data_IF_861782848300
#
_entry.id   IF_861782848300
#
_cell.length_a   1.000
_cell.length_b   1.000
_cell.length_c   1.000
_cell.angle_alpha   90.00
_cell.angle_beta   90.00
_cell.angle_gamma   90.00
#
_symmetry.space_group_name_H-M   'P 1'
#
loop_
_entity.id
_entity.type
_entity.pdbx_description
1 polymer ?
#
# COMPACT_ATOMS: atom_id res chain seq x y z
N UNK A 1 -36.17 2.30 -16.79
CA UNK A 1 -36.50 3.30 -15.56
C UNK A 1 -37.42 2.93 -14.65
N UNK A 2 -37.42 2.57 -13.20
CA UNK A 2 -38.26 2.51 -12.25
C UNK A 2 -39.24 4.27 -11.90
N UNK A 3 -39.74 3.89 -10.97
CA UNK A 3 -40.63 5.35 -10.23
C UNK A 3 -39.53 6.28 -9.50
N UNK A 4 -38.64 5.70 -9.40
CA UNK A 4 -37.45 6.30 -8.84
C UNK A 4 -36.03 6.98 -9.54
N UNK A 5 -36.41 6.79 -10.72
CA UNK A 5 -35.02 6.94 -11.69
C UNK A 5 -33.98 6.17 -11.66
N UNK A 6 -34.22 4.82 -11.89
CA UNK A 6 -32.88 3.55 -11.88
C UNK A 6 -32.97 3.45 -13.04
N UNK A 7 -31.77 2.77 -13.91
CA UNK A 7 -32.10 2.09 -14.40
C UNK A 7 -31.45 0.60 -14.10
N UNK A 8 -32.62 -0.25 -13.45
CA UNK A 8 -32.64 -1.35 -12.90
C UNK A 8 -32.25 -2.57 -14.25
N UNK A 9 -30.98 -3.28 -13.42
CA UNK A 9 -30.69 -3.74 -14.79
C UNK A 9 -30.83 -5.45 -14.03
N UNK A 10 -31.41 -6.28 -15.27
CA UNK A 10 -31.98 -7.77 -14.72
C UNK A 10 -31.18 -8.46 -14.09
N UNK A 11 -31.56 -9.65 -13.89
CA UNK A 11 -30.83 -10.63 -13.07
C UNK A 11 -29.68 -11.36 -13.83
N UNK A 12 -29.09 -11.16 -13.51
CA UNK A 12 -27.79 -12.02 -14.41
C UNK A 12 -26.85 -10.55 -15.21
N UNK A 13 -27.35 -9.68 -15.51
CA UNK A 13 -26.88 -8.93 -16.01
C UNK A 13 -25.93 -7.76 -15.17
N UNK A 14 -24.53 -7.22 -15.39
CA UNK A 14 -23.67 -6.86 -14.92
C UNK A 14 -24.14 -5.33 -14.69
N UNK A 15 -23.87 -4.84 -13.71
CA UNK A 15 -24.36 -3.28 -13.17
C UNK A 15 -23.67 -2.74 -11.88
N UNK A 16 -23.72 -1.48 -11.39
CA UNK A 16 -23.67 -0.98 -10.19
C UNK A 16 -24.10 -1.26 -9.09
N UNK A 17 -23.32 -2.15 -8.06
CA UNK A 17 -24.01 -2.54 -6.99
C UNK A 17 -24.58 -1.35 -5.80
N UNK A 18 -26.27 -1.05 -5.90
CA UNK A 18 -26.35 -0.38 -4.70
C UNK A 18 -27.19 -1.05 -3.79
N UNK A 19 -26.91 -0.49 -2.80
CA UNK A 19 -27.84 -0.96 -1.15
C UNK A 19 -28.64 -0.23 -0.35
N UNK A 20 -29.17 -0.87 -0.12
CA UNK A 20 -30.72 0.00 0.69
C UNK A 20 -30.70 -0.87 1.91
N UNK A 21 -30.63 -0.47 3.52
CA UNK A 21 -31.36 -1.16 4.28
C UNK A 21 -31.23 -0.16 6.17
N UNK A 22 -31.88 -0.87 6.93
CA UNK A 22 -31.82 -0.56 8.24
C UNK A 22 -30.24 0.06 9.04
N UNK A 23 -29.61 -0.58 8.50
CA UNK A 23 -27.74 -0.29 8.92
C UNK A 23 -27.40 0.72 8.14
N UNK A 24 -27.58 0.85 6.73
CA UNK A 24 -27.14 1.54 6.15
C UNK A 24 -26.75 3.59 7.08
N UNK A 25 -25.65 4.07 6.78
CA UNK A 25 -24.97 5.18 7.16
C UNK A 25 -26.11 6.23 6.81
N UNK A 26 -26.27 7.49 7.20
CA UNK A 26 -27.42 8.35 6.98
C UNK A 26 -26.53 9.15 6.42
N UNK A 27 -25.50 10.21 6.89
CA UNK A 27 -24.92 11.07 5.92
C UNK A 27 -22.93 10.42 6.33
N UNK A 28 -22.42 11.76 5.36
CA UNK A 28 -21.32 11.87 5.62
C UNK A 28 -21.19 13.21 6.87
N UNK A 29 -20.38 12.72 7.88
CA UNK A 29 -20.69 14.08 8.69
C UNK A 29 -19.81 15.43 7.93
N UNK A 30 -20.30 16.75 8.06
CA UNK A 30 -19.89 18.02 7.40
C UNK A 30 -19.47 18.13 6.32
N UNK A 31 -20.12 17.14 5.03
CA UNK A 31 -19.67 16.57 3.82
C UNK A 31 -21.18 16.44 3.04
N UNK A 32 -22.20 17.34 2.70
CA UNK A 32 -23.39 17.06 2.64
C UNK A 32 -23.35 16.70 0.82
N UNK A 33 -21.92 17.62 0.29
CA UNK A 33 -21.89 16.97 -1.23
C UNK A 33 -21.54 15.16 -1.42
N UNK A 34 -20.44 14.72 -0.67
CA UNK A 34 -20.57 13.47 -0.83
C UNK A 34 -21.28 12.59 -0.26
N UNK A 35 -22.01 13.15 1.10
CA UNK A 35 -23.43 12.28 0.48
C UNK A 35 -24.06 12.24 -0.66
N UNK A 36 -24.87 13.72 -0.88
CA UNK A 36 -25.39 13.47 -2.24
C UNK A 36 -24.97 12.73 -3.47
N UNK A 37 -23.46 12.82 -3.33
CA UNK A 37 -22.63 11.78 -4.63
C UNK A 37 -23.22 10.01 -4.12
N UNK A 38 -22.72 10.06 -3.02
CA UNK A 38 -22.77 8.12 -2.50
C UNK A 38 -23.67 8.05 -2.06
N UNK A 39 -25.45 8.85 -1.62
CA UNK A 39 -26.90 8.33 -1.36
C UNK A 39 -27.46 9.16 -1.63
N UNK A 40 -28.48 8.04 -2.53
CA UNK A 40 -29.35 8.54 -3.31
C UNK A 40 -31.01 7.61 -2.85
N UNK A 41 -31.64 8.59 -2.07
CA UNK A 41 -33.05 8.22 -1.67
C UNK A 41 -33.39 6.83 -0.85
N UNK A 42 -32.21 7.06 -0.15
CA UNK A 42 -31.38 5.54 1.03
C UNK A 42 -30.75 4.21 0.05
N UNK A 43 -30.45 4.42 -1.27
CA UNK A 43 -29.74 3.80 -1.94
C UNK A 43 -28.34 4.49 -1.57
N UNK A 44 -27.24 3.26 -1.00
CA UNK A 44 -25.77 3.78 -0.93
C UNK A 44 -25.49 3.06 -2.43
N UNK A 45 -24.75 3.73 -3.02
CA UNK A 45 -23.77 3.53 -4.31
C UNK A 45 -22.37 2.72 -3.22
N UNK A 46 -22.63 1.56 -3.82
CA UNK A 46 -21.29 0.78 -3.11
C UNK A 46 -20.08 1.63 -4.06
N UNK A 47 -19.93 1.69 -4.88
CA UNK A 47 -18.63 1.85 -5.80
C UNK A 47 -18.17 0.35 -6.66
N UNK A 48 -18.71 -0.70 -6.32
CA UNK A 48 -18.66 -2.33 -6.76
C UNK A 48 -19.29 -2.29 -8.15
N UNK A 49 -18.96 -3.10 -8.72
CA UNK A 49 -19.64 -3.64 -10.10
C UNK A 49 -19.58 -4.92 -9.80
N UNK A 50 -21.07 -5.72 -10.40
CA UNK A 50 -21.23 -7.18 -9.81
C UNK A 50 -22.48 -7.20 -10.46
N UNK A 51 -23.39 -8.56 -10.33
CA UNK A 51 -24.85 -8.85 -10.64
C UNK A 51 -25.01 -10.28 -9.98
N UNK A 52 -25.86 -10.03 -10.01
CA UNK A 52 -27.38 -11.03 -8.82
C UNK A 52 -27.72 -12.58 -9.47
N UNK A 53 -27.47 -13.60 -9.22
CA UNK A 53 -27.71 -14.64 -9.89
C UNK A 53 -28.30 -15.56 -8.47
N UNK A 54 -29.48 -15.90 -8.83
CA UNK A 54 -30.68 -16.38 -7.91
C UNK A 54 -30.56 -15.59 -6.63
N UNK A 55 -30.17 -16.62 -5.22
CA UNK A 55 -29.87 -15.87 -4.42
C UNK A 55 -28.52 -15.19 -4.09
N UNK A 56 -27.63 -14.61 -4.60
CA UNK A 56 -25.84 -14.83 -4.54
C UNK A 56 -25.72 -13.75 -5.17
N UNK A 57 -25.07 -12.58 -4.75
CA UNK A 57 -24.57 -11.02 -5.10
C UNK A 57 -22.86 -11.54 -6.16
N UNK A 58 -22.62 -11.48 -6.60
CA UNK A 58 -21.23 -11.33 -7.70
C UNK A 58 -20.76 -10.55 -7.82
N UNK A 59 -19.47 -9.68 -6.48
CA UNK A 59 -18.53 -8.88 -7.40
C UNK A 59 -17.40 -9.07 -8.19
N UNK A 60 -17.32 -8.10 -9.30
CA UNK A 60 -16.49 -8.18 -10.59
C UNK A 60 -15.58 -7.32 -10.99
N UNK A 61 -15.52 -5.98 -9.48
CA UNK A 61 -14.59 -5.43 -9.60
C UNK A 61 -14.86 -3.85 -9.01
N UNK A 62 -14.37 -3.00 -9.26
CA UNK A 62 -14.69 -1.66 -8.56
C UNK A 62 -14.64 -0.83 -9.82
N UNK A 63 -15.57 0.12 -10.01
CA UNK A 63 -16.27 1.60 -11.03
C UNK A 63 -14.75 1.96 -10.99
N UNK A 64 -14.16 2.51 -10.46
CA UNK A 64 -13.20 3.13 -10.52
C UNK A 64 -11.42 2.33 -11.04
N UNK A 65 -11.92 0.99 -10.87
CA UNK A 65 -10.77 0.22 -11.74
C UNK A 65 -11.17 -0.29 -13.00
N UNK A 66 -12.55 -0.46 -13.60
CA UNK A 66 -13.34 -0.42 -14.86
C UNK A 66 -12.51 -0.12 -16.34
N UNK A 67 -12.33 -0.42 -16.74
CA UNK A 67 -11.48 -0.04 -18.28
C UNK A 67 -13.02 0.04 -19.52
N UNK A 68 -12.66 1.05 -19.67
CA UNK A 68 -13.57 2.10 -20.85
C UNK A 68 -13.18 1.91 -22.25
N UNK A 69 -13.73 0.79 -22.64
CA UNK A 69 -13.59 0.51 -23.77
C UNK A 69 -15.03 0.60 -24.66
N UNK A 70 -14.88 1.55 -25.64
CA UNK A 70 -15.94 1.99 -26.24
C UNK A 70 -17.46 2.32 -25.96
N UNK A 71 -17.15 2.24 -25.14
CA UNK A 71 -18.57 2.73 -23.52
C UNK A 71 -18.94 1.72 -22.76
N UNK A 72 -18.27 0.54 -23.14
CA UNK A 72 -18.52 -0.57 -22.23
C UNK A 72 -17.38 -0.79 -21.31
N UNK A 73 -17.86 -0.78 -19.95
CA UNK A 73 -16.87 -1.21 -18.56
C UNK A 73 -16.80 -2.21 -18.85
N UNK A 74 -14.93 -2.62 -18.68
CA UNK A 74 -14.51 -4.13 -18.77
C UNK A 74 -14.02 -4.61 -17.46
N UNK A 75 -13.97 -5.50 -16.85
CA UNK A 75 -13.07 -5.63 -15.67
C UNK A 75 -11.91 -6.28 -16.01
N UNK A 76 -10.85 -5.60 -15.66
CA UNK A 76 -9.93 -6.42 -15.73
C UNK A 76 -9.54 -7.70 -15.31
N UNK A 77 -10.22 -8.49 -14.37
CA UNK A 77 -10.62 -9.42 -13.68
C UNK A 77 -10.73 -10.45 -14.36
N UNK A 78 -11.59 -9.99 -14.92
CA UNK A 78 -12.45 -11.23 -15.94
C UNK A 78 -11.05 -11.64 -17.43
N UNK A 79 -10.43 -10.84 -17.96
CA UNK A 79 -9.46 -11.28 -18.49
C UNK A 79 -8.39 -11.52 -17.77
N UNK A 80 -7.75 -11.63 -16.76
CA UNK A 80 -6.71 -11.85 -15.70
C UNK A 80 -7.08 -13.21 -15.82
N UNK A 81 -8.48 -13.70 -15.29
CA UNK A 81 -8.82 -14.80 -14.91
C UNK A 81 -8.77 -15.96 -16.57
N UNK A 82 -9.08 -15.48 -17.71
CA UNK A 82 -8.78 -16.16 -18.85
C UNK A 82 -7.29 -16.22 -19.18
N UNK A 83 -6.59 -15.22 -19.29
CA UNK A 83 -5.36 -15.54 -18.98
C UNK A 83 -4.37 -16.34 -18.07
N UNK A 84 -4.56 -16.58 -16.94
CA UNK A 84 -4.62 -17.49 -15.85
C UNK A 84 -4.68 -19.10 -16.17
N UNK A 85 -5.82 -19.02 -17.39
CA UNK A 85 -6.23 -20.42 -17.62
C UNK A 85 -5.38 -20.71 -18.75
N UNK A 86 -4.57 -19.91 -19.43
CA UNK A 86 -3.33 -20.30 -20.27
C UNK A 86 -1.88 -21.38 -19.77
N UNK A 87 -1.73 -22.03 -19.92
CA UNK A 87 -0.71 -23.19 -19.79
C UNK A 87 0.92 -22.24 -19.31
N UNK A 88 0.75 -21.59 -20.11
CA UNK A 88 2.43 -20.97 -19.97
C UNK A 88 2.31 -19.91 -19.21
N UNK A 89 1.00 -18.93 -18.61
CA UNK A 89 0.69 -17.84 -18.03
C UNK A 89 0.88 -18.23 -16.70
N UNK A 90 1.73 -17.49 -16.12
CA UNK A 90 1.69 -17.91 -14.69
C UNK A 90 1.06 -16.83 -13.71
N UNK A 91 1.00 -15.71 -13.83
CA UNK A 91 0.59 -14.88 -13.51
C UNK A 91 0.08 -13.78 -14.70
N UNK A 92 -0.79 -12.72 -14.17
CA UNK A 92 -1.44 -11.69 -15.27
C UNK A 92 -1.94 -10.25 -14.53
N UNK A 93 -1.63 -9.46 -14.63
CA UNK A 93 -2.51 -8.35 -14.58
C UNK A 93 -2.68 -7.39 -16.17
N UNK A 94 -3.86 -6.50 -16.13
CA UNK A 94 -5.00 -6.45 -16.83
C UNK A 94 -4.99 -4.30 -16.37
N UNK A 95 -4.55 -3.75 -17.50
CA UNK A 95 -4.92 -2.53 -17.36
C UNK A 95 -5.57 -1.79 -18.29
N UNK A 96 -6.31 -0.60 -18.37
CA UNK A 96 -6.55 0.60 -19.55
C UNK A 96 -5.63 1.38 -19.58
N UNK A 97 -5.11 0.86 -21.24
CA UNK A 97 -4.15 2.36 -21.58
C UNK A 97 -4.99 3.16 -22.49
N UNK A 98 -5.13 4.32 -22.41
CA UNK A 98 -5.28 5.76 -23.21
C UNK A 98 -5.29 5.29 -24.28
N UNK A 99 -6.13 5.31 -25.41
CA UNK A 99 -6.27 5.33 -26.66
C UNK A 99 -5.70 6.89 -27.25
N UNK A 100 -4.43 6.43 -28.29
CA UNK A 100 -3.85 7.71 -28.64
C UNK A 100 -4.86 8.26 -29.56
N UNK A 101 -4.87 9.88 -29.12
CA UNK A 101 -5.78 10.84 -30.44
C UNK A 101 -6.87 11.06 -30.25
N UNK A 102 -7.61 10.34 -28.93
CA UNK A 102 -9.07 10.20 -28.42
C UNK A 102 -8.70 11.03 -27.27
N UNK A 103 -9.64 12.14 -26.98
CA UNK A 103 -9.92 13.10 -26.02
C UNK A 103 -11.27 12.30 -25.00
N UNK A 104 -11.41 11.49 -25.36
CA UNK A 104 -13.23 10.81 -25.11
C UNK A 104 -12.97 10.00 -24.02
N UNK A 105 -11.56 9.62 -23.36
CA UNK A 105 -11.24 8.57 -22.11
C UNK A 105 -11.96 7.06 -22.49
N UNK A 106 -11.14 6.77 -23.67
CA UNK A 106 -11.44 5.55 -24.56
C UNK A 106 -9.98 4.79 -24.29
N UNK A 107 -10.36 3.95 -23.61
CA UNK A 107 -8.98 3.11 -23.01
C UNK A 107 -9.06 1.54 -23.87
N UNK A 108 -8.19 1.09 -24.17
CA UNK A 108 -7.51 -0.52 -24.98
C UNK A 108 -6.71 -1.35 -23.83
N UNK A 109 -7.57 -2.66 -23.54
CA UNK A 109 -6.86 -3.12 -22.35
C UNK A 109 -5.54 -4.08 -22.81
N UNK A 110 -4.80 -3.97 -21.84
CA UNK A 110 -3.40 -4.19 -21.75
C UNK A 110 -3.09 -5.09 -20.96
N UNK A 111 -2.91 -6.31 -21.37
CA UNK A 111 -2.33 -7.30 -20.36
C UNK A 111 -0.71 -7.01 -19.90
N UNK A 112 -0.02 -7.67 -18.95
CA UNK A 112 1.19 -7.58 -18.71
C UNK A 112 1.11 -9.31 -17.65
N UNK A 113 2.19 -10.41 -18.39
CA UNK A 113 1.68 -11.50 -18.29
C UNK A 113 3.48 -12.17 -17.60
N UNK A 114 3.36 -12.44 -16.55
CA UNK A 114 4.28 -13.45 -16.22
C UNK A 114 4.33 -15.17 -16.53
N UNK A 115 5.49 -14.97 -17.83
CA UNK A 115 5.38 -16.48 -18.62
C UNK A 115 6.47 -17.46 -17.67
N UNK A 116 5.92 -18.48 -17.50
CA UNK A 116 6.68 -19.43 -17.01
C UNK A 116 8.22 -19.89 -17.86
N UNK A 117 9.23 -19.92 -16.90
CA UNK A 117 10.77 -19.91 -17.27
C UNK A 117 11.01 -21.07 -18.16
N UNK A 118 10.44 -22.45 -18.16
CA UNK A 118 10.66 -23.72 -18.62
C UNK A 118 9.88 -23.57 -20.11
N UNK A 119 8.93 -22.33 -20.28
CA UNK A 119 8.36 -22.40 -21.48
C UNK A 119 8.37 -20.79 -22.55
N UNK A 120 9.55 -20.44 -21.60
CA UNK A 120 9.96 -19.02 -22.53
C UNK A 120 10.62 -18.43 -23.95
N UNK A 121 10.42 -19.95 -24.30
CA UNK A 121 11.20 -19.29 -25.37
C UNK A 121 10.28 -19.34 -26.56
N UNK A 122 9.07 -20.21 -26.47
CA UNK A 122 7.21 -20.37 -27.35
C UNK A 122 6.61 -19.47 -26.79
N UNK A 123 6.23 -18.72 -26.32
CA UNK A 123 4.73 -17.92 -26.10
C UNK A 123 4.75 -16.44 -26.80
N UNK A 124 4.31 -16.86 -27.78
CA UNK A 124 3.65 -16.33 -29.35
C UNK A 124 2.65 -14.88 -28.62
N UNK A 125 2.92 -13.72 -28.44
CA UNK A 125 2.12 -13.08 -28.20
C UNK A 125 0.17 -12.43 -28.65
N UNK A 126 0.63 -13.30 -29.94
CA UNK A 126 -0.37 -13.22 -30.86
C UNK A 126 -1.22 -14.13 -30.56
N UNK A 127 -0.83 -15.27 -30.23
CA UNK A 127 -1.29 -16.88 -29.69
C UNK A 127 -2.04 -16.50 -28.44
N UNK A 128 -1.84 -15.77 -27.73
CA UNK A 128 -2.27 -15.25 -26.02
C UNK A 128 -3.39 -14.66 -26.39
N UNK A 129 -3.03 -13.88 -27.23
CA UNK A 129 -4.20 -12.60 -27.61
C UNK A 129 -5.45 -13.82 -28.27
N UNK A 130 -5.07 -14.43 -28.60
CA UNK A 130 -6.68 -15.03 -29.65
C UNK A 130 -6.40 -16.12 -28.49
N UNK A 131 -6.23 -16.38 -27.46
CA UNK A 131 -6.90 -17.38 -26.83
C UNK A 131 -8.08 -16.47 -25.70
N UNK A 132 -7.74 -15.51 -25.33
CA UNK A 132 -8.47 -14.20 -24.68
C UNK A 132 -9.67 -13.58 -25.68
N UNK A 133 -9.32 -14.02 -27.15
CA UNK A 133 -10.31 -13.43 -27.88
C UNK A 133 -11.41 -14.63 -28.35
N UNK A 134 -10.77 -16.10 -28.42
CA UNK A 134 -11.41 -16.89 -28.53
C UNK A 134 -12.72 -16.93 -26.92
N UNK A 135 -12.60 -16.91 -26.01
CA UNK A 135 -13.13 -16.91 -24.84
C UNK A 135 -13.94 -16.17 -24.28
N UNK A 136 -13.58 -14.76 -24.74
CA UNK A 136 -14.24 -13.15 -24.20
C UNK A 136 -15.17 -12.50 -25.18
N UNK A 137 -16.20 -12.01 -25.33
CA UNK A 137 -16.58 -10.95 -26.23
C UNK A 137 -15.52 -9.68 -26.70
N UNK A 138 -15.60 -9.58 -28.31
CA UNK A 138 -14.42 -8.59 -28.91
C UNK A 138 -13.84 -7.21 -28.03
N UNK A 139 -15.11 -6.83 -27.43
CA UNK A 139 -14.82 -5.37 -26.85
C UNK A 139 -13.55 -5.73 -25.17
N UNK A 140 -13.72 -6.98 -25.22
CA UNK A 140 -12.48 -7.27 -23.78
C UNK A 140 -11.29 -7.56 -24.53
N UNK A 141 -11.31 -7.93 -26.18
CA UNK A 141 -10.09 -8.00 -26.25
C UNK A 141 -9.11 -7.21 -26.01
N UNK A 142 -7.09 -8.17 -25.97
CA UNK A 142 -6.24 -6.76 -25.52
C UNK A 142 -5.97 -6.08 -27.11
N UNK A 143 -6.39 -5.29 -27.23
CA UNK A 143 -6.01 -4.55 -28.36
C UNK A 143 -5.01 -3.22 -27.82
N UNK A 144 -4.63 -3.06 -26.53
CA UNK A 144 -3.34 -2.57 -26.05
C UNK A 144 -2.73 -3.19 -26.23
N UNK A 145 -2.42 -4.58 -26.42
CA UNK A 145 -1.41 -5.47 -26.66
C UNK A 145 -0.44 -6.35 -25.22
N UNK A 146 0.37 -6.76 -25.31
CA UNK A 146 0.90 -8.29 -24.56
C UNK A 146 1.94 -7.54 -24.09
N UNK A 147 2.38 -7.05 -22.84
CA UNK A 147 3.76 -6.93 -22.32
C UNK A 147 3.83 -8.33 -21.62
N UNK A 148 5.61 -8.38 -21.97
CA UNK A 148 6.45 -9.70 -20.69
C UNK A 148 7.41 -9.02 -20.27
N UNK A 149 7.48 -7.83 -20.65
CA UNK A 149 8.92 -7.05 -19.73
C UNK A 149 7.25 -6.01 -19.12
N UNK A 150 7.28 -6.01 -17.66
CA UNK A 150 6.60 -4.78 -17.05
C UNK A 150 7.31 -3.96 -16.23
N UNK A 151 8.05 -3.08 -16.78
CA UNK A 151 8.32 -1.54 -16.26
C UNK A 151 7.46 -1.56 -14.87
N UNK A 152 8.27 -1.06 -13.76
CA UNK A 152 7.94 -1.30 -12.60
C UNK A 152 7.93 -2.68 -11.98
N UNK A 153 8.26 -3.74 -12.35
CA UNK A 153 8.25 -4.93 -11.88
C UNK A 153 9.50 -5.62 -11.26
N UNK A 154 9.43 -5.78 -10.10
CA UNK A 154 10.95 -7.01 -9.68
C UNK A 154 11.32 -8.48 -10.23
N UNK A 155 12.05 -8.32 -11.09
CA UNK A 155 12.21 -10.16 -11.12
C UNK A 155 12.55 -10.98 -9.91
N UNK A 156 12.04 -10.80 -8.88
CA UNK A 156 12.49 -11.83 -7.75
C UNK A 156 11.63 -13.14 -7.70
N UNK A 157 12.82 -14.33 -6.93
CA UNK A 157 12.01 -15.45 -6.64
C UNK A 157 11.18 -15.31 -5.26
N UNK A 158 11.43 -14.25 -4.38
CA UNK A 158 10.69 -14.12 -3.16
C UNK A 158 11.53 -12.90 -2.69
N UNK A 159 11.23 -12.48 -1.12
CA UNK A 159 11.44 -11.77 -0.08
C UNK A 159 11.34 -12.57 0.76
N UNK A 160 12.33 -11.72 2.32
CA UNK A 160 12.40 -12.26 3.71
C UNK A 160 11.28 -11.51 4.52
N UNK A 161 10.22 -11.77 4.81
CA UNK A 161 9.61 -10.82 5.30
C UNK A 161 8.96 -10.95 6.71
N UNK A 162 8.79 -10.13 7.71
CA UNK A 162 8.77 -10.71 9.40
C UNK A 162 7.08 -10.88 8.67
N UNK A 163 7.07 -12.76 9.84
CA UNK A 163 6.54 -13.98 9.27
C UNK A 163 5.07 -13.04 10.06
N UNK A 164 4.87 -12.21 10.90
CA UNK A 164 3.66 -12.23 11.54
C UNK A 164 3.36 -10.55 11.10
N UNK A 165 2.67 -10.34 10.44
CA UNK A 165 1.53 -8.95 10.24
C UNK A 165 1.43 -8.26 11.13
N UNK A 166 0.38 -9.27 12.17
CA UNK A 166 -0.03 -8.68 13.30
C UNK A 166 0.99 -8.21 14.53
N UNK A 167 2.37 -9.01 14.06
CA UNK A 167 3.38 -8.25 15.21
C UNK A 167 3.45 -6.59 14.86
N UNK A 168 3.53 -6.34 13.55
CA UNK A 168 4.00 -5.33 12.98
C UNK A 168 2.91 -4.12 13.04
N UNK A 169 1.85 -4.64 13.17
CA UNK A 169 0.39 -3.89 13.82
C UNK A 169 0.57 -3.79 15.37
N UNK A 170 0.97 -4.88 16.10
CA UNK A 170 0.56 -4.60 17.70
C UNK A 170 1.94 -3.50 18.06
N UNK A 171 1.46 -2.66 18.83
CA UNK A 171 2.01 -1.77 19.12
C UNK A 171 1.28 -1.34 20.71
N UNK A 172 2.08 -0.93 21.97
CA UNK A 172 1.29 -0.72 23.16
C UNK A 172 1.69 0.77 23.45
N UNK A 173 0.90 1.92 22.73
CA UNK A 173 0.94 3.18 22.16
C UNK A 173 0.45 3.74 24.20
N UNK A 174 0.19 3.34 24.98
CA UNK A 174 0.07 3.71 26.35
C UNK A 174 1.23 4.18 26.97
N UNK A 175 2.13 3.06 26.85
CA UNK A 175 3.35 2.58 27.51
C UNK A 175 4.10 4.03 27.00
N UNK A 176 4.00 3.94 25.84
CA UNK A 176 4.95 4.99 25.45
C UNK A 176 4.71 6.55 25.27
N UNK A 177 3.40 6.70 26.37
CA UNK A 177 2.58 7.89 26.39
C UNK A 177 2.25 8.63 24.82
N UNK A 178 1.69 7.64 23.57
CA UNK A 178 1.17 8.14 22.44
C UNK A 178 -0.07 7.59 22.33
N UNK A 179 -0.80 8.92 22.00
CA UNK A 179 -2.22 8.57 21.52
C UNK A 179 -2.59 7.57 20.51
N UNK A 180 -4.15 6.86 21.13
CA UNK A 180 -4.08 6.30 19.62
C UNK A 180 -3.97 6.29 18.69
N UNK A 181 -5.10 7.87 17.99
CA UNK A 181 -4.61 8.71 16.31
C UNK A 181 -3.25 8.68 16.37
N UNK A 182 -2.40 9.15 17.08
CA UNK A 182 -0.95 8.97 16.54
C UNK A 182 -0.30 7.83 16.54
N UNK A 183 -0.82 6.91 17.30
CA UNK A 183 0.10 5.63 16.97
C UNK A 183 -0.73 4.73 15.26
N UNK A 184 -1.80 5.19 15.17
CA UNK A 184 -2.62 4.94 13.65
C UNK A 184 -2.05 5.43 12.76
N UNK A 185 -1.32 6.65 12.89
CA UNK A 185 -0.74 7.22 11.51
C UNK A 185 1.17 6.96 11.73
N UNK A 186 1.65 6.73 12.74
CA UNK A 186 3.35 6.37 12.98
C UNK A 186 3.20 4.93 12.03
N UNK A 187 4.50 5.10 11.50
CA UNK A 187 5.66 3.97 10.71
C UNK A 187 5.69 3.02 11.51
N UNK A 188 5.64 1.63 11.09
CA UNK A 188 5.57 0.59 11.90
C UNK A 188 7.09 0.39 12.19
N UNK A 189 8.19 1.15 11.28
CA UNK A 189 9.69 1.13 11.85
C UNK A 189 9.82 2.23 13.09
N UNK A 190 8.85 3.12 13.73
CA UNK A 190 9.06 4.27 14.78
C UNK A 190 8.68 3.49 15.52
N UNK A 191 7.34 2.31 15.86
CA UNK A 191 6.97 1.78 16.43
C UNK A 191 7.54 0.46 16.92
N UNK A 192 8.32 -0.12 16.67
CA UNK A 192 9.08 -1.26 16.51
C UNK A 192 10.62 -0.90 16.60
N UNK A 193 11.12 0.22 16.60
CA UNK A 193 12.54 0.86 16.97
C UNK A 193 12.17 1.24 18.55
N UNK A 194 10.58 1.74 18.85
CA UNK A 194 10.55 1.96 20.32
C UNK A 194 10.65 1.25 21.29
N UNK A 195 9.96 -0.71 20.67
CA UNK A 195 9.51 -1.44 21.40
C UNK A 195 11.53 -2.07 21.43
N UNK A 196 12.33 -2.79 20.42
CA UNK A 196 13.37 -2.72 20.50
C UNK A 196 14.82 -2.06 21.22
N UNK A 197 14.52 -0.90 21.30
CA UNK A 197 15.28 -0.03 21.94
C UNK A 197 14.93 -0.02 23.50
N UNK A 198 13.63 -0.22 23.78
CA UNK A 198 13.18 -0.24 25.18
C UNK A 198 14.01 -1.94 25.57
N UNK A 199 13.33 -2.61 24.58
CA UNK A 199 14.18 -4.31 25.08
C UNK A 199 15.48 -4.14 25.31
N UNK A 200 16.50 -3.03 24.67
CA UNK A 200 17.99 -3.29 24.61
C UNK A 200 18.39 -2.79 25.87
N UNK A 201 17.57 -1.32 26.62
CA UNK A 201 17.46 -1.10 28.24
C UNK A 201 17.53 -2.21 28.95
N UNK A 202 16.18 -2.99 28.79
CA UNK A 202 15.94 -4.11 29.82
C UNK A 202 17.07 -5.04 29.72
N UNK A 203 17.44 -5.24 28.74
CA UNK A 203 18.65 -6.66 28.52
C UNK A 203 19.80 -6.17 28.88
N UNK A 204 19.69 -4.75 28.75
CA UNK A 204 21.17 -3.76 29.62
C UNK A 204 21.43 -3.96 30.62
N UNK A 205 20.07 -4.14 31.47
CA UNK A 205 19.47 -4.25 32.73
C UNK A 205 19.43 -2.46 33.63
N UNK A 206 19.57 -1.95 32.84
CA UNK A 206 19.19 0.02 32.83
C UNK A 206 17.94 0.26 32.97
N UNK A 207 17.69 0.98 34.17
CA UNK A 207 16.07 1.59 34.54
C UNK A 207 15.66 2.71 33.70
N UNK A 208 14.25 2.88 33.23
CA UNK A 208 13.91 4.02 32.93
C UNK A 208 14.35 5.89 33.84
N UNK A 209 14.33 5.23 35.08
CA UNK A 209 14.99 6.18 36.11
C UNK A 209 16.34 6.63 35.92
N UNK A 210 17.20 5.63 35.55
CA UNK A 210 18.40 5.93 35.12
C UNK A 210 18.97 6.65 33.91
N UNK A 211 18.03 6.24 32.72
CA UNK A 211 18.25 6.78 31.41
C UNK A 211 17.60 7.99 31.31
N UNK A 212 15.94 8.35 32.08
CA UNK A 212 15.69 9.97 31.67
C UNK A 212 16.97 10.95 32.94
N UNK A 213 16.59 11.67 31.57
CA UNK A 213 17.84 13.05 31.72
C UNK A 213 18.83 12.59 31.87
N UNK A 214 19.59 11.66 31.12
CA UNK A 214 21.29 10.95 30.84
C UNK A 214 22.13 11.77 29.67
N UNK A 215 22.87 12.20 30.07
CA UNK A 215 23.55 11.98 28.24
C UNK A 215 23.98 11.43 27.90
N UNK A 216 22.66 10.17 27.40
CA UNK A 216 22.80 9.12 26.27
C UNK A 216 22.49 9.82 24.90
N UNK A 217 22.95 9.62 24.34
CA UNK A 217 23.07 9.67 22.51
C UNK A 217 21.90 8.77 21.80
N UNK A 218 21.44 9.03 20.73
CA UNK A 218 20.62 7.90 19.97
C UNK A 218 20.92 8.15 18.65
N UNK A 219 21.36 7.38 18.13
CA UNK A 219 22.14 7.58 16.66
C UNK A 219 21.19 6.18 15.36
N UNK A 220 20.36 6.40 14.99
CA UNK A 220 19.16 5.55 14.23
C UNK A 220 19.51 5.34 12.72
N UNK A 221 20.12 4.70 12.01
CA UNK A 221 20.71 4.32 10.66
C UNK A 221 19.00 4.02 9.80
N UNK A 222 18.78 4.85 8.76
CA UNK A 222 17.36 3.97 7.93
C UNK A 222 17.56 5.09 6.39
N UNK A 223 17.30 4.34 5.79
CA UNK A 223 17.24 4.86 4.45
C UNK A 223 15.63 4.39 3.47
N UNK A 224 14.67 3.72 4.45
CA UNK A 224 13.37 3.46 3.79
C UNK A 224 12.79 4.47 4.37
N UNK A 225 11.71 5.37 3.28
CA UNK A 225 10.75 6.43 3.57
C UNK A 225 8.87 5.72 2.93
N UNK A 226 9.20 4.25 2.41
CA UNK A 226 8.08 3.62 2.18
C UNK A 226 6.35 4.29 2.83
N UNK A 227 6.73 4.45 4.23
CA UNK A 227 5.05 4.89 4.57
C UNK A 227 4.73 6.64 4.05
N UNK A 228 5.60 7.10 4.07
CA UNK A 228 6.01 8.61 3.76
C UNK A 228 5.22 8.51 2.02
N UNK A 229 6.02 7.58 1.34
CA UNK A 229 5.65 7.68 -0.34
C UNK A 229 4.40 7.84 0.08
N UNK A 230 3.87 6.62 0.52
CA UNK A 230 2.52 6.13 0.45
C UNK A 230 1.93 7.23 0.84
N UNK A 231 1.27 7.79 2.45
CA UNK A 231 0.68 9.00 2.24
C UNK A 231 0.61 10.06 1.08
N UNK A 232 1.83 10.11 0.76
CA UNK A 232 1.84 11.44 -0.18
C UNK A 232 1.30 11.14 -1.61
N UNK A 233 0.35 10.02 -1.87
CA UNK A 233 -0.36 9.50 -2.75
C UNK A 233 -1.50 9.91 -3.33
N UNK A 234 -1.93 10.40 -1.95
CA UNK A 234 -3.50 10.85 -1.80
C UNK A 234 -3.50 12.24 -0.87
N UNK A 235 -3.26 13.11 -1.49
CA UNK A 235 -2.81 14.87 -1.18
C UNK A 235 -3.87 15.37 -0.20
N UNK A 236 -5.70 14.72 -0.82
CA UNK A 236 -6.50 15.19 -0.45
C UNK A 236 -7.31 14.53 0.58
N UNK A 237 -6.57 13.36 0.94
CA UNK A 237 -6.71 12.81 2.65
C UNK A 237 -5.58 12.71 3.56
N UNK A 238 -4.66 13.81 3.84
CA UNK A 238 -3.77 13.51 4.56
C UNK A 238 -4.41 13.35 6.02
N UNK A 239 -3.80 12.70 7.06
CA UNK A 239 -3.89 11.65 7.93
C UNK A 239 -3.37 13.17 9.08
N UNK A 240 -3.57 13.15 10.16
CA UNK A 240 -3.33 13.83 11.18
C UNK A 240 -1.98 12.99 11.89
N UNK A 241 -1.11 13.68 12.27
CA UNK A 241 0.49 13.47 12.67
C UNK A 241 1.25 12.96 11.38
N UNK A 242 0.78 12.81 10.15
CA UNK A 242 1.63 12.07 9.05
C UNK A 242 2.89 12.57 9.14
N UNK A 243 3.30 13.42 9.16
CA UNK A 243 4.57 14.19 9.47
C UNK A 243 5.23 13.56 10.34
N UNK A 244 4.65 13.66 11.39
CA UNK A 244 5.74 12.96 12.77
C UNK A 244 5.50 11.38 12.79
N UNK A 245 4.70 10.91 12.08
CA UNK A 245 4.51 9.70 11.88
C UNK A 245 5.58 9.14 10.92
N UNK A 246 5.91 9.82 10.28
CA UNK A 246 6.57 9.08 8.99
C UNK A 246 7.81 9.62 8.10
N UNK A 247 8.26 10.91 8.87
CA UNK A 247 9.22 11.74 8.60
C UNK A 247 10.52 10.54 9.65
N UNK A 248 11.92 10.69 8.82
CA UNK A 248 12.95 10.00 9.41
C UNK A 248 13.56 10.77 10.20
N UNK A 249 13.33 11.79 10.11
CA UNK A 249 14.37 12.62 11.77
C UNK A 249 13.28 11.99 12.79
N UNK A 250 12.38 11.90 12.53
CA UNK A 250 11.75 10.77 14.48
C UNK A 250 12.13 9.99 14.24
N UNK A 251 12.53 9.31 13.90
CA UNK A 251 12.77 7.39 13.76
C UNK A 251 13.98 7.78 15.40
N UNK A 252 14.90 8.98 15.64
CA UNK A 252 15.82 9.11 16.72
C UNK A 252 15.29 10.32 17.68
N UNK A 253 14.47 10.79 17.28
CA UNK A 253 13.94 11.47 17.89
C UNK A 253 12.65 11.43 19.08
N UNK A 254 11.65 10.58 18.04
CA UNK A 254 11.22 10.03 19.33
C UNK A 254 11.51 8.84 20.60
N UNK A 255 12.85 8.44 20.53
CA UNK A 255 13.42 7.37 20.88
C UNK A 255 14.06 8.41 21.93
N UNK A 256 14.70 9.78 21.41
CA UNK A 256 15.04 10.66 22.75
C UNK A 256 13.82 11.30 23.24
N UNK A 257 12.89 11.51 22.85
CA UNK A 257 11.74 11.69 23.95
C UNK A 257 10.60 11.03 24.70
N UNK A 258 10.80 9.77 24.46
CA UNK A 258 9.90 8.65 25.08
C UNK A 258 10.46 8.42 26.36
N UNK A 259 12.19 8.42 26.02
CA UNK A 259 12.90 7.99 27.24
C UNK A 259 13.78 8.97 27.72
N UNK A 260 13.42 10.32 27.36
CA UNK A 260 14.18 11.51 28.01
C UNK A 260 15.64 11.64 28.10
N UNK A 261 16.22 11.26 26.89
CA UNK A 261 17.48 11.36 26.83
C UNK A 261 18.21 12.35 26.01
N UNK A 262 19.10 13.24 27.20
CA UNK A 262 19.83 14.46 26.34
C UNK A 262 21.02 14.61 25.33
N UNK A 263 21.17 13.45 25.01
CA UNK A 263 22.76 13.49 24.37
C UNK A 263 21.92 13.67 22.66
N UNK A 264 23.49 13.89 21.80
CA UNK A 264 22.85 14.17 20.02
C UNK A 264 22.17 13.34 19.87
N UNK A 265 20.89 14.07 19.43
CA UNK A 265 19.88 12.48 18.29
C UNK A 265 20.05 12.84 16.91
N UNK A 266 20.12 11.72 16.00
CA UNK A 266 20.47 11.75 14.72
C UNK A 266 19.90 10.51 14.05
N UNK A 267 18.90 10.25 12.84
CA UNK A 267 18.99 9.42 12.09
C UNK A 267 19.81 10.16 11.11
N UNK A 268 20.20 8.76 10.13
CA UNK A 268 21.46 9.21 9.36
C UNK A 268 21.22 7.72 8.22
N UNK A 269 21.41 8.44 6.84
CA UNK A 269 21.14 8.39 5.51
C UNK A 269 22.81 7.62 4.85
N UNK A 270 22.97 6.74 4.77
CA UNK A 270 24.11 6.36 4.30
C UNK A 270 24.10 5.15 3.30
N UNK A 271 22.41 4.87 2.72
CA UNK A 271 21.92 3.73 2.00
C UNK A 271 22.22 2.65 3.21
N UNK A 272 22.79 1.53 2.07
CA UNK A 272 23.08 -0.02 3.56
C UNK A 272 23.92 0.43 4.04
N UNK A 273 24.72 1.65 4.57
CA UNK A 273 26.05 1.59 5.25
C UNK A 273 25.56 2.05 6.43
N UNK A 274 23.79 2.59 6.44
CA UNK A 274 23.62 3.74 7.85
C UNK A 274 24.16 3.11 9.05
N UNK A 275 23.45 1.91 9.15
CA UNK A 275 23.41 1.13 10.65
C UNK A 275 25.06 1.37 11.20
N UNK A 276 25.96 1.31 10.27
CA UNK A 276 27.55 1.18 10.37
C UNK A 276 27.72 2.61 10.55
N UNK A 277 27.46 3.76 10.02
CA UNK A 277 27.65 4.89 10.12
C UNK A 277 27.02 5.51 11.57
N UNK A 278 25.75 5.14 11.90
CA UNK A 278 25.37 5.41 13.46
C UNK A 278 26.68 4.85 14.17
N UNK A 279 27.06 3.55 14.21
CA UNK A 279 27.50 2.91 14.99
C UNK A 279 28.95 3.91 15.45
N UNK A 280 29.18 4.20 14.20
CA UNK A 280 30.67 5.42 13.92
C UNK A 280 30.63 6.39 14.68
N UNK A 281 29.58 7.15 14.60
CA UNK A 281 28.84 8.42 15.17
C UNK A 281 28.65 8.32 16.68
N UNK A 282 28.50 7.00 17.22
CA UNK A 282 28.27 6.78 18.53
C UNK A 282 29.46 6.62 19.30
N UNK A 283 30.43 5.89 18.60
CA UNK A 283 31.48 5.61 19.38
C UNK A 283 32.56 6.95 19.17
N UNK A 284 32.35 7.94 18.31
CA UNK A 284 33.23 9.06 18.60
C UNK A 284 32.23 9.96 19.67
N UNK A 285 30.98 10.04 19.95
CA UNK A 285 29.91 10.79 20.92
C UNK A 285 30.65 10.43 21.85
N UNK A 286 31.03 8.74 22.60
CA UNK A 286 31.55 8.70 23.32
C UNK A 286 32.96 8.78 23.81
N UNK A 287 33.55 8.60 23.22
CA UNK A 287 35.14 9.10 23.11
C UNK A 287 35.27 10.44 22.95
N UNK A 288 34.85 11.04 22.58
CA UNK A 288 34.90 12.86 22.99
C UNK A 288 33.85 13.23 24.26
N UNK A 289 33.15 12.58 25.03
CA UNK A 289 32.71 12.69 26.04
C UNK A 289 31.42 13.93 26.11
N UNK A 290 30.86 14.00 24.99
CA UNK A 290 29.54 14.13 24.45
C UNK A 290 28.52 13.25 24.82
N UNK A 291 28.74 11.98 25.02
CA UNK A 291 27.35 11.34 26.13
C UNK A 291 28.18 10.35 26.56
N UNK A 292 27.78 9.80 27.47
CA UNK A 292 28.15 9.01 28.33
C UNK A 292 27.81 7.67 27.95
N UNK A 293 26.45 7.28 27.17
CA UNK A 293 26.35 6.36 26.51
C UNK A 293 25.82 6.62 25.11
N UNK A 294 25.32 5.73 24.33
CA UNK A 294 24.47 5.45 23.11
C UNK A 294 23.64 4.09 22.49
N UNK A 295 22.58 5.05 22.34
CA UNK A 295 21.53 3.86 21.72
C UNK A 295 21.65 3.83 20.22
N UNK A 296 22.48 2.86 19.58
CA UNK A 296 22.80 2.50 18.02
C UNK A 296 21.46 1.69 18.00
N UNK A 297 20.58 2.09 16.31
CA UNK A 297 19.78 1.55 16.23
C UNK A 297 19.72 1.07 14.35
N UNK A 298 19.35 0.00 13.77
CA UNK A 298 18.77 -0.02 12.37
C UNK A 298 17.55 -0.08 12.66
N UNK A 299 16.82 0.16 11.27
CA UNK A 299 15.10 -0.37 10.71
C UNK A 299 15.35 0.01 8.88
N UNK A 300 14.91 -1.36 8.84
CA UNK A 300 14.17 -1.44 7.14
C UNK A 300 12.76 -2.17 7.44
N UNK A 301 12.06 -1.35 6.97
CA UNK A 301 10.38 -2.24 6.81
C UNK A 301 10.11 -1.58 5.20
N UNK A 302 10.11 -2.94 4.90
CA UNK A 302 9.35 -2.97 2.85
C UNK A 302 7.65 -2.17 3.31
N UNK A 303 6.94 -1.29 3.05
CA UNK A 303 5.64 -1.25 3.16
C UNK A 303 4.69 -1.06 1.92
N UNK A 304 6.23 -0.81 0.60
CA UNK A 304 5.55 -0.82 -0.40
C UNK A 304 6.81 -0.41 -1.80
N UNK A 305 6.29 -1.36 -2.64
CA UNK A 305 7.61 -1.96 -3.58
C UNK A 305 8.29 -0.80 -4.52
N UNK A 306 7.59 0.65 -4.19
CA UNK A 306 7.78 1.48 -5.01
C UNK A 306 9.26 1.84 -4.90
N UNK A 307 9.78 1.81 -3.77
CA UNK A 307 11.66 2.07 -3.48
C UNK A 307 12.74 1.24 -3.80
N UNK A 308 11.74 -0.21 -3.88
CA UNK A 308 12.53 -1.52 -3.94
C UNK A 308 12.82 -1.94 -5.83
N UNK A 309 11.97 -1.17 -6.58
CA UNK A 309 12.28 -1.75 -8.08
C UNK A 309 13.27 -0.76 -8.12
N UNK A 310 14.57 -2.01 -8.75
CA UNK A 310 15.92 -2.04 -9.43
C UNK A 310 15.19 -1.54 -11.04
N UNK A 311 15.30 -0.24 -11.24
CA UNK A 311 14.85 0.11 -12.67
C UNK A 311 15.88 0.00 -13.77
#
# INVERSE_FOLDING_TARGET
MDKQGFEVVDAGFQGELEIRGPSMMKEYADCPTGTAETLRDGWLKTGDFGYVRQTKVYIVGRIKELIKVRGWQVSPNEIEDVLLMHPSIVDAAVIGVSRSGTDSGDELPRAYVVINKEESVRVDKLEVMKFVQDQLSSFKALEGGIDSSRPGSVHTRGGYFLSHDDQLRQFDPSFFGISPLEASAMDPQQRKLLEVVYESFENAGATLEELSGSKTSCFVGCFTNDMRSMASRDPEYGVPYEMTGSDMTILSNRINYAFDLKGPSMTVDTACSSSLYALHLACQSVISAESDAAVVAGSNIINDIGQHIAS
#
